data_IF_235090119270
#
_entry.id   IF_235090119270
#
_cell.length_a   1.000
_cell.length_b   1.000
_cell.length_c   1.000
_cell.angle_alpha   90.00
_cell.angle_beta   90.00
_cell.angle_gamma   90.00
#
_symmetry.space_group_name_H-M   'P 1'
#
loop_
_entity.id
_entity.type
_entity.pdbx_description
1 polymer ?
#
# COMPACT_ATOMS: atom_id res chain seq x y z
N UNK A 1 2.76 17.34 27.18
CA UNK A 1 2.81 17.06 25.25
C UNK A 1 1.96 15.60 24.78
N UNK A 2 1.25 15.42 24.35
CA UNK A 2 0.42 14.39 23.60
C UNK A 2 1.72 14.08 22.27
N UNK A 3 2.17 12.99 22.14
CA UNK A 3 2.72 12.46 21.34
C UNK A 3 2.13 11.78 20.15
N UNK A 4 2.16 12.67 19.21
CA UNK A 4 0.93 11.92 18.00
C UNK A 4 1.83 11.28 17.38
N UNK A 5 1.31 10.07 16.43
CA UNK A 5 2.42 8.98 15.70
C UNK A 5 1.43 9.63 14.33
N UNK A 6 2.35 9.22 12.93
CA UNK A 6 1.87 9.46 11.72
C UNK A 6 1.92 8.30 11.02
N UNK A 7 0.53 7.49 10.43
CA UNK A 7 0.78 6.40 9.99
C UNK A 7 0.56 6.85 8.11
N UNK A 8 1.36 6.15 7.37
CA UNK A 8 0.67 6.63 5.77
C UNK A 8 -0.16 5.51 5.75
N UNK A 9 -1.16 5.40 4.69
CA UNK A 9 -2.24 4.42 4.80
C UNK A 9 -2.00 3.69 2.93
N UNK A 10 -2.43 2.14 3.08
CA UNK A 10 -2.27 1.92 1.90
C UNK A 10 -3.62 0.73 1.61
N UNK A 11 -3.79 0.51 0.59
CA UNK A 11 -5.24 -0.40 0.51
C UNK A 11 -4.52 -1.59 -0.45
N UNK A 12 -5.15 -3.24 -0.02
CA UNK A 12 -4.22 -4.06 -0.01
C UNK A 12 -5.63 -4.66 -1.23
N UNK A 13 -4.93 -5.95 -1.91
CA UNK A 13 -6.10 -6.82 -2.68
C UNK A 13 -5.28 -7.89 -2.85
N UNK A 14 -5.95 -8.88 -2.43
CA UNK A 14 -5.70 -10.01 -3.24
C UNK A 14 -6.74 -10.82 -3.75
N UNK A 15 -5.86 -11.34 -5.39
CA UNK A 15 -6.14 -11.36 -6.57
C UNK A 15 -5.60 -12.80 -6.79
N UNK A 16 -6.68 -13.88 -7.23
CA UNK A 16 -6.25 -15.13 -7.91
C UNK A 16 -5.05 -15.67 -8.96
N UNK A 17 -4.29 -15.94 -8.66
CA UNK A 17 -3.09 -16.05 -9.46
C UNK A 17 -3.72 -16.37 -10.82
N UNK A 18 -4.57 -17.10 -11.02
CA UNK A 18 -5.01 -17.59 -12.53
C UNK A 18 -6.76 -17.61 -11.86
N UNK A 19 -7.70 -17.16 -13.06
CA UNK A 19 -8.72 -17.04 -13.74
C UNK A 19 -9.58 -18.04 -14.12
N UNK A 20 -8.28 -18.35 -15.23
CA UNK A 20 -9.43 -19.29 -15.98
C UNK A 20 -8.84 -21.08 -15.41
N UNK A 21 -7.77 -21.57 -14.79
CA UNK A 21 -8.23 -22.63 -14.12
C UNK A 21 -8.81 -23.18 -13.62
N UNK A 22 -9.72 -23.84 -14.01
CA UNK A 22 -10.83 -24.35 -12.96
C UNK A 22 -9.77 -25.92 -12.01
N UNK A 23 -8.52 -25.90 -12.17
CA UNK A 23 -8.19 -26.66 -11.88
C UNK A 23 -7.52 -26.51 -10.26
N UNK A 24 -8.63 -26.33 -9.39
CA UNK A 24 -7.99 -26.86 -8.14
C UNK A 24 -6.27 -26.58 -7.08
N UNK A 25 -6.85 -25.48 -6.95
CA UNK A 25 -5.74 -24.79 -5.74
C UNK A 25 -6.50 -25.32 -4.18
N UNK A 26 -6.24 -26.35 -4.19
CA UNK A 26 -6.75 -27.36 -2.92
C UNK A 26 -7.85 -27.80 -3.00
N UNK A 27 -8.30 -27.69 -4.12
CA UNK A 27 -9.41 -28.37 -4.45
C UNK A 27 -10.56 -26.98 -4.33
N UNK A 28 -10.45 -25.68 -4.15
CA UNK A 28 -11.33 -24.83 -4.18
C UNK A 28 -11.82 -23.80 -5.88
N UNK A 29 -12.79 -24.05 -5.96
CA UNK A 29 -13.24 -22.73 -7.12
C UNK A 29 -12.70 -21.75 -7.07
N UNK A 30 -12.60 -20.82 -7.86
CA UNK A 30 -12.76 -18.93 -8.04
C UNK A 30 -13.11 -18.62 -7.19
N UNK A 31 -14.19 -18.89 -6.73
CA UNK A 31 -15.05 -18.13 -5.94
C UNK A 31 -15.18 -17.98 -4.74
N UNK A 32 -15.08 -19.81 -4.02
CA UNK A 32 -14.90 -20.19 -3.03
C UNK A 32 -13.11 -19.27 -2.14
N UNK A 33 -12.38 -19.28 -3.32
CA UNK A 33 -11.13 -18.25 -2.92
C UNK A 33 -11.17 -17.13 -3.00
N UNK A 34 -12.03 -16.47 -4.02
CA UNK A 34 -12.65 -15.25 -3.40
C UNK A 34 -13.72 -14.66 -2.51
N UNK A 35 -14.25 -15.66 -1.60
CA UNK A 35 -15.03 -15.52 -0.58
C UNK A 35 -13.81 -16.03 0.52
N UNK A 36 -13.14 -16.81 0.58
CA UNK A 36 -12.35 -17.11 2.01
C UNK A 36 -10.74 -16.34 1.44
N UNK A 37 -10.96 -15.39 0.82
CA UNK A 37 -9.18 -14.26 0.76
C UNK A 37 -9.03 -13.82 1.91
N UNK A 38 -10.01 -13.05 2.54
CA UNK A 38 -9.83 -12.38 3.76
C UNK A 38 -9.09 -13.35 5.01
N UNK A 39 -10.08 -14.66 4.88
CA UNK A 39 -9.21 -16.03 6.20
C UNK A 39 -8.09 -16.16 5.45
N UNK A 40 -7.94 -16.32 4.10
CA UNK A 40 -6.31 -17.15 4.12
C UNK A 40 -5.50 -15.81 4.23
N UNK A 41 -5.47 -14.58 3.76
CA UNK A 41 -4.89 -14.02 4.63
C UNK A 41 -4.64 -13.96 6.24
N UNK A 42 -5.88 -14.10 7.01
CA UNK A 42 -5.59 -13.92 8.26
C UNK A 42 -4.71 -15.06 8.80
N UNK A 43 -4.82 -15.98 7.96
CA UNK A 43 -3.85 -17.41 8.37
C UNK A 43 -2.45 -17.09 7.96
N UNK A 44 -1.85 -16.01 7.08
CA UNK A 44 -0.69 -15.71 6.60
C UNK A 44 -0.19 -14.77 7.23
N UNK A 45 -0.64 -14.00 7.86
CA UNK A 45 -0.63 -12.44 8.95
C UNK A 45 0.68 -13.02 10.00
N UNK A 46 0.26 -13.85 10.88
CA UNK A 46 1.48 -14.76 11.45
C UNK A 46 2.17 -15.14 11.27
N UNK A 47 2.98 -15.41 9.92
CA UNK A 47 3.60 -15.79 9.85
C UNK A 47 4.68 -14.79 9.11
N UNK A 48 4.97 -13.46 9.32
CA UNK A 48 5.42 -12.45 8.87
C UNK A 48 6.14 -12.32 10.73
N UNK A 49 6.32 -12.85 11.27
CA UNK A 49 6.95 -13.05 12.46
C UNK A 49 7.85 -13.70 12.15
N UNK A 50 7.69 -14.68 11.76
CA UNK A 50 8.52 -15.60 11.10
C UNK A 50 9.72 -15.66 10.20
N UNK A 51 9.20 -14.51 9.31
CA UNK A 51 9.98 -14.27 8.51
C UNK A 51 11.37 -13.25 8.30
N UNK A 52 12.43 -14.03 7.71
CA UNK A 52 13.79 -13.18 7.49
C UNK A 52 13.99 -12.02 6.27
N UNK A 53 13.95 -11.12 6.38
CA UNK A 53 13.91 -10.17 5.48
C UNK A 53 14.90 -10.13 4.85
N UNK A 54 15.87 -10.03 3.80
CA UNK A 54 17.48 -9.93 3.62
C UNK A 54 18.68 -10.52 4.61
N UNK A 55 18.27 -10.86 5.72
CA UNK A 55 19.66 -11.40 6.67
C UNK A 55 19.33 -10.61 7.86
N UNK A 56 18.49 -9.73 7.62
CA UNK A 56 18.56 -8.93 8.76
C UNK A 56 17.47 -9.37 10.03
N UNK A 57 18.02 -9.43 11.15
CA UNK A 57 17.26 -9.91 12.30
C UNK A 57 15.88 -8.64 12.39
N UNK A 58 14.83 -9.38 12.74
CA UNK A 58 13.58 -8.72 12.68
C UNK A 58 12.78 -9.04 14.11
N UNK A 59 12.59 -8.54 15.35
CA UNK A 59 11.29 -9.01 15.92
C UNK A 59 10.46 -8.52 15.64
N UNK A 60 9.54 -9.33 15.64
CA UNK A 60 8.08 -9.03 15.29
C UNK A 60 7.01 -9.48 15.85
N UNK A 61 6.25 -8.69 16.56
CA UNK A 61 5.05 -9.17 17.19
C UNK A 61 3.55 -8.69 16.28
N UNK A 62 3.03 -9.64 17.00
CA UNK A 62 1.21 -9.63 15.68
C UNK A 62 0.27 -10.29 17.06
N UNK A 63 -0.16 -9.08 17.31
CA UNK A 63 -1.75 -9.13 18.23
C UNK A 63 -3.20 -9.19 17.24
N UNK A 64 -4.13 -9.89 17.05
CA UNK A 64 -5.11 -9.98 16.91
C UNK A 64 -5.63 -11.33 16.22
N UNK A 65 -6.66 -11.83 15.62
CA UNK A 65 -7.56 -10.97 14.85
C UNK A 65 -8.12 -10.90 15.90
N UNK A 66 -8.72 -9.19 16.25
CA UNK A 66 -9.81 -8.48 17.00
C UNK A 66 -10.40 -7.66 16.36
N UNK A 67 -11.96 -7.99 16.25
CA UNK A 67 -12.46 -7.14 15.38
C UNK A 67 -12.39 -7.11 13.44
N UNK A 68 -11.88 -8.21 12.72
CA UNK A 68 -11.28 -8.36 11.77
C UNK A 68 -9.57 -7.60 11.87
N UNK A 69 -9.08 -7.28 12.71
CA UNK A 69 -7.92 -6.14 12.26
C UNK A 69 -6.47 -6.90 13.22
N UNK A 70 -5.54 -6.43 12.76
CA UNK A 70 -4.57 -7.20 13.36
C UNK A 70 -3.27 -5.69 13.70
N UNK A 71 -2.32 -5.94 14.57
CA UNK A 71 -1.45 -4.94 14.84
C UNK A 71 -0.08 -5.63 14.54
N UNK A 72 0.68 -5.10 14.28
CA UNK A 72 1.67 -5.60 14.04
C UNK A 72 2.90 -4.49 14.67
N UNK A 73 3.68 -5.13 15.58
CA UNK A 73 5.06 -4.25 15.90
C UNK A 73 5.93 -4.99 15.02
N UNK A 74 7.23 -4.37 14.44
CA UNK A 74 7.97 -4.82 13.54
C UNK A 74 9.46 -3.98 14.15
N UNK A 75 10.39 -4.57 14.92
CA UNK A 75 11.27 -4.20 15.04
C UNK A 75 12.82 -4.61 14.15
N UNK A 76 13.22 -3.85 13.63
CA UNK A 76 14.66 -3.60 12.68
C UNK A 76 16.05 -4.05 13.66
N UNK A 77 17.13 -4.50 13.87
CA UNK A 77 17.83 -4.59 14.54
C UNK A 77 18.35 -2.97 13.88
N UNK A 78 19.31 -2.18 14.97
CA UNK A 78 20.04 -0.83 14.23
C UNK A 78 20.76 -0.82 15.43
N UNK A 79 21.93 -0.57 14.85
CA UNK A 79 23.26 -0.04 15.61
C UNK A 79 22.89 1.28 15.99
N UNK A 80 22.82 2.00 17.22
CA UNK A 80 22.82 3.49 17.65
C UNK A 80 24.84 3.49 17.75
N UNK A 81 25.16 4.48 17.27
CA UNK A 81 25.91 5.34 17.90
C UNK A 81 25.58 6.55 18.53
N UNK A 82 25.83 6.45 20.30
CA UNK A 82 25.86 7.00 21.25
C UNK A 82 27.24 8.23 21.27
N UNK A 83 27.51 9.73 21.45
CA UNK A 83 28.39 9.90 22.55
C UNK A 83 28.52 10.10 23.38
N UNK A 84 29.39 9.85 24.30
CA UNK A 84 29.69 10.10 25.91
C UNK A 84 29.55 11.56 26.39
N UNK A 85 29.35 11.68 27.58
CA UNK A 85 29.90 13.28 28.17
C UNK A 85 31.46 13.42 28.36
N UNK A 86 31.93 11.95 28.15
CA UNK A 86 33.62 12.28 27.77
C UNK A 86 34.04 12.15 26.20
N UNK A 87 33.16 12.33 25.29
CA UNK A 87 33.39 12.57 23.84
C UNK A 87 33.78 11.00 22.84
N UNK A 88 33.63 10.49 24.13
CA UNK A 88 33.67 8.89 23.17
C UNK A 88 32.41 8.08 22.29
N UNK A 89 32.89 7.49 21.48
CA UNK A 89 31.76 6.75 20.95
C UNK A 89 31.57 5.26 21.22
N UNK A 90 30.10 5.21 21.83
CA UNK A 90 29.66 3.62 21.96
C UNK A 90 28.47 3.12 21.10
N UNK A 91 28.79 1.85 20.58
CA UNK A 91 28.28 1.37 19.74
C UNK A 91 26.85 0.25 20.84
N UNK A 92 25.36 0.92 20.43
CA UNK A 92 24.38 0.31 20.95
C UNK A 92 23.47 -0.34 20.43
N UNK A 93 22.93 -1.94 20.93
CA UNK A 93 22.21 -2.21 20.09
C UNK A 93 20.85 -1.73 20.39
N UNK A 94 20.04 -1.42 19.63
CA UNK A 94 18.82 -1.23 19.22
C UNK A 94 17.79 -1.28 18.50
N UNK A 95 16.53 -1.27 18.73
CA UNK A 95 15.42 -2.23 18.33
C UNK A 95 14.11 -1.23 18.15
N UNK A 96 14.28 -0.21 17.32
CA UNK A 96 13.27 0.64 17.26
C UNK A 96 11.93 0.13 16.35
N UNK A 97 10.85 0.18 17.30
CA UNK A 97 9.97 -0.67 16.22
C UNK A 97 8.84 0.20 15.45
N UNK A 98 8.33 -0.28 14.33
CA UNK A 98 7.03 0.04 13.50
C UNK A 98 5.89 -0.17 14.15
N UNK A 99 4.70 0.28 14.23
CA UNK A 99 3.31 -0.19 14.29
C UNK A 99 2.99 -0.29 12.64
N UNK A 100 2.28 -1.50 12.68
CA UNK A 100 1.33 -1.69 11.27
C UNK A 100 -0.15 -2.47 11.72
N UNK A 101 -1.13 -1.33 11.02
CA UNK A 101 -2.22 -2.41 11.45
C UNK A 101 -2.82 -2.16 10.09
N UNK A 102 -3.02 -4.08 10.11
CA UNK A 102 -3.85 -4.35 9.16
C UNK A 102 -5.74 -4.28 9.40
N UNK A 103 -6.76 -3.68 8.70
CA UNK A 103 -7.90 -3.79 8.79
C UNK A 103 -8.39 -5.23 7.44
N UNK A 104 -8.53 -6.13 7.98
CA UNK A 104 -9.05 -7.56 7.13
C UNK A 104 -10.67 -7.63 6.85
N UNK A 105 -11.14 -6.51 6.89
CA UNK A 105 -12.34 -6.78 6.61
C UNK A 105 -12.48 -6.65 4.50
N UNK A 106 -13.80 -6.76 4.27
CA UNK A 106 -13.95 -7.38 2.70
C UNK A 106 -13.82 -6.01 1.89
N UNK A 107 -14.57 -5.11 3.24
CA UNK A 107 -14.95 -3.39 2.69
C UNK A 107 -13.98 -3.09 2.48
N UNK A 108 -12.89 -2.65 3.66
CA UNK A 108 -11.94 -2.14 4.14
C UNK A 108 -10.77 -2.45 3.31
N UNK A 109 -10.32 -3.84 3.68
CA UNK A 109 -8.79 -4.11 2.76
C UNK A 109 -7.62 -3.15 2.93
N UNK A 110 -7.55 -2.46 4.06
CA UNK A 110 -6.75 -1.28 4.93
C UNK A 110 -5.26 -1.79 5.19
N UNK A 111 -4.30 -0.77 5.20
CA UNK A 111 -3.19 -1.02 5.86
C UNK A 111 -2.40 0.34 6.20
N UNK A 112 -2.40 0.59 7.32
CA UNK A 112 -1.98 1.81 7.87
C UNK A 112 -0.12 1.40 8.45
N UNK A 113 0.56 2.22 8.12
CA UNK A 113 1.90 1.97 8.41
C UNK A 113 2.52 2.84 9.32
N UNK A 114 2.75 2.85 10.35
CA UNK A 114 3.81 4.41 11.07
C UNK A 114 5.16 5.09 10.36
N UNK A 115 4.91 5.87 10.41
CA UNK A 115 6.37 6.56 9.83
C UNK A 115 7.46 7.27 11.01
N UNK A 116 8.13 5.86 10.79
CA UNK A 116 9.54 6.08 11.87
C UNK A 116 10.76 5.99 11.12
N UNK A 117 11.37 6.98 10.69
CA UNK A 117 12.56 6.75 9.88
C UNK A 117 13.79 6.30 10.42
N UNK A 118 13.81 6.10 12.00
CA UNK A 118 15.01 5.60 12.84
C UNK A 118 14.70 4.31 12.75
N UNK A 119 13.38 3.66 12.83
CA UNK A 119 13.34 2.02 12.39
C UNK A 119 13.33 1.94 10.90
N UNK A 120 12.71 2.24 10.02
CA UNK A 120 12.42 2.25 8.35
C UNK A 120 12.89 3.54 7.94
N UNK A 121 13.58 3.79 6.92
CA UNK A 121 13.70 5.07 5.80
C UNK A 121 12.42 5.00 5.48
N UNK A 122 11.71 4.25 4.91
CA UNK A 122 10.20 4.13 4.09
C UNK A 122 9.36 3.15 4.84
N UNK A 123 7.97 3.59 4.89
CA UNK A 123 7.08 2.61 5.09
C UNK A 123 7.08 1.73 4.16
N UNK A 124 7.40 2.12 2.60
CA UNK A 124 7.08 1.19 1.46
C UNK A 124 8.03 -0.17 1.87
N UNK A 125 8.93 -0.06 2.68
CA UNK A 125 10.53 -1.19 3.03
C UNK A 125 8.85 -1.97 3.76
N UNK A 126 8.29 -1.59 4.75
CA UNK A 126 7.75 -2.71 5.88
C UNK A 126 6.38 -2.99 4.84
N UNK A 127 5.93 -2.46 4.36
CA UNK A 127 4.76 -3.13 3.25
C UNK A 127 5.46 -4.32 2.16
N UNK A 128 6.73 -3.59 1.53
CA UNK A 128 7.32 -5.31 0.95
C UNK A 128 7.49 -6.41 2.13
N UNK A 129 8.19 -5.89 3.26
CA UNK A 129 8.27 -7.11 3.84
C UNK A 129 6.93 -7.41 4.27
N UNK A 130 5.69 -6.93 4.52
CA UNK A 130 4.31 -8.00 4.92
C UNK A 130 4.44 -8.42 3.40
N UNK A 131 4.52 -8.19 2.31
CA UNK A 131 4.05 -8.53 0.60
C UNK A 131 4.83 -9.90 1.01
N UNK A 132 5.93 -9.96 0.79
CA UNK A 132 7.61 -10.61 1.00
C UNK A 132 6.59 -12.10 1.89
N UNK A 133 6.22 -11.69 3.11
CA UNK A 133 6.30 -12.14 4.18
C UNK A 133 4.86 -13.27 3.86
N UNK A 134 4.17 -12.86 3.33
CA UNK A 134 2.84 -13.49 3.08
C UNK A 134 2.82 -14.30 2.21
N UNK A 135 4.09 -14.14 1.07
CA UNK A 135 4.04 -14.61 -0.28
C UNK A 135 3.80 -16.40 -0.46
N UNK A 136 4.56 -16.57 0.45
CA UNK A 136 4.62 -18.45 0.10
C UNK A 136 3.52 -18.97 0.68
N UNK A 137 2.32 -18.50 1.30
CA UNK A 137 1.35 -18.73 1.90
C UNK A 137 -0.26 -18.46 0.65
N UNK A 138 0.27 -16.94 0.79
CA UNK A 138 -0.55 -16.93 -0.74
C UNK A 138 -0.58 -17.60 -1.57
N UNK A 139 0.40 -17.63 -2.03
CA UNK A 139 0.76 -18.47 -4.10
C UNK A 139 0.32 -19.66 -3.56
N UNK A 140 1.24 -20.48 -2.56
CA UNK A 140 0.02 -21.53 -1.82
C UNK A 140 -1.34 -22.59 -2.49
N UNK A 141 -2.36 -21.32 -1.76
CA UNK A 141 -3.25 -20.82 -1.78
C UNK A 141 -3.98 -20.45 -2.96
N UNK A 142 -3.12 -20.09 -4.02
CA UNK A 142 -3.35 -19.61 -5.30
C UNK A 142 -4.07 -18.23 -5.39
N UNK A 143 -3.63 -16.94 -4.13
CA UNK A 143 -3.65 -15.63 -4.38
C UNK A 143 -2.24 -15.26 -4.08
N UNK A 144 -2.34 -13.68 -4.72
CA UNK A 144 -1.16 -13.13 -4.60
C UNK A 144 -1.70 -11.27 -4.09
N UNK A 145 -0.76 -10.94 -3.14
CA UNK A 145 -1.20 -10.01 -2.11
C UNK A 145 -0.28 -8.82 -2.93
N UNK A 146 -1.10 -7.36 -3.44
CA UNK A 146 -1.25 -6.49 -4.17
C UNK A 146 -1.47 -5.12 -3.14
N UNK A 147 -0.35 -4.64 -2.77
CA UNK A 147 -0.57 -3.45 -1.89
C UNK A 147 -0.36 -1.65 -2.68
N UNK A 148 -1.01 -1.08 -2.90
CA UNK A 148 -0.92 0.21 -3.23
C UNK A 148 -0.88 1.40 -2.36
N UNK A 149 -0.06 2.58 -2.68
CA UNK A 149 -0.52 3.51 -1.43
C UNK A 149 -2.16 4.01 -1.98
N UNK A 150 -2.35 5.04 -1.08
CA UNK A 150 -3.61 5.88 -0.68
C UNK A 150 -2.85 7.40 -0.55
N UNK A 151 -3.35 8.03 -2.31
CA UNK A 151 -2.76 9.64 -2.02
C UNK A 151 -3.71 10.61 -2.30
N UNK A 152 -3.54 11.48 -2.13
CA UNK A 152 -4.38 12.75 -1.99
C UNK A 152 -4.63 13.13 -3.88
N UNK A 153 -5.41 13.12 -4.49
CA UNK A 153 -5.62 13.55 -5.59
C UNK A 153 -5.36 15.03 -6.19
N UNK A 154 -5.46 15.75 -5.10
CA UNK A 154 -4.95 17.23 -5.23
C UNK A 154 -3.12 16.92 -4.92
N UNK A 155 -2.36 16.00 -4.51
CA UNK A 155 -0.93 16.09 -4.82
C UNK A 155 -0.76 16.21 -6.49
N UNK A 156 -1.73 15.11 -7.33
CA UNK A 156 -1.43 14.74 -8.40
C UNK A 156 -1.52 16.36 -9.10
N UNK A 157 -2.91 16.94 -8.99
CA UNK A 157 -3.02 18.16 -9.52
C UNK A 157 -2.27 19.26 -9.37
N UNK A 158 -1.78 19.35 -7.77
CA UNK A 158 -1.05 19.76 -7.69
C UNK A 158 0.22 19.85 -8.86
N UNK A 159 0.68 18.77 -9.13
CA UNK A 159 2.29 18.45 -9.59
C UNK A 159 2.04 18.89 -11.09
N UNK A 160 0.78 18.60 -11.73
CA UNK A 160 0.47 19.00 -12.96
C UNK A 160 0.30 20.37 -12.60
N UNK A 161 -0.13 21.22 -11.98
CA UNK A 161 -0.42 22.42 -12.38
C UNK A 161 1.37 23.02 -12.21
N UNK A 162 2.04 22.65 -11.36
CA UNK A 162 3.53 23.03 -10.97
C UNK A 162 4.28 22.73 -12.13
N UNK A 163 3.98 21.53 -12.97
CA UNK A 163 4.81 21.73 -13.78
C UNK A 163 3.99 22.03 -15.36
N UNK A 164 3.05 22.37 -15.53
CA UNK A 164 2.63 23.01 -16.36
C UNK A 164 3.27 23.25 -17.68
N UNK A 165 2.95 23.08 -18.39
CA UNK A 165 3.79 23.22 -20.36
C UNK A 165 5.24 22.10 -20.48
N UNK A 166 5.54 21.05 -18.94
CA UNK A 166 6.49 20.40 -19.07
C UNK A 166 6.37 18.99 -18.93
N UNK A 167 5.37 19.24 -18.67
CA UNK A 167 4.99 17.00 -18.16
C UNK A 167 4.90 16.37 -20.02
N UNK A 168 5.51 15.71 -20.17
CA UNK A 168 5.60 15.32 -21.41
C UNK A 168 5.45 13.26 -21.65
N UNK A 169 5.25 12.94 -20.42
CA UNK A 169 4.16 11.50 -20.68
C UNK A 169 3.83 11.63 -18.87
N UNK A 170 3.00 10.95 -19.25
CA UNK A 170 2.30 9.72 -18.06
C UNK A 170 1.42 8.93 -18.13
N UNK A 171 2.37 7.95 -17.11
CA UNK A 171 1.81 6.32 -17.34
C UNK A 171 0.44 6.10 -15.72
N UNK A 172 -0.32 5.58 -16.07
CA UNK A 172 -1.42 4.80 -14.71
C UNK A 172 -1.59 3.59 -15.08
N UNK A 173 -1.18 3.46 -14.06
CA UNK A 173 -0.97 1.70 -13.81
C UNK A 173 -1.62 1.38 -12.94
N UNK A 174 -2.50 0.29 -13.57
CA UNK A 174 -4.23 -0.11 -13.12
C UNK A 174 -4.30 -1.40 -12.52
N UNK A 175 -4.56 -1.74 -11.22
CA UNK A 175 -4.65 -3.07 -10.84
C UNK A 175 -5.71 -3.34 -10.54
N UNK A 176 -6.46 -4.68 -10.95
CA UNK A 176 -7.97 -5.10 -11.23
C UNK A 176 -8.21 -6.94 -10.12
N UNK A 177 -8.73 -6.29 -9.15
CA UNK A 177 -10.29 -6.86 -9.20
C UNK A 177 -11.16 -6.33 -8.16
N UNK A 178 -11.06 -5.80 -7.62
CA UNK A 178 -11.76 -4.79 -6.79
C UNK A 178 -12.50 -3.75 -7.10
N UNK A 179 -13.39 -3.53 -8.38
CA UNK A 179 -13.89 -2.62 -9.35
C UNK A 179 -15.26 -2.25 -8.28
N UNK A 180 -15.66 -3.18 -7.37
CA UNK A 180 -17.00 -2.77 -7.13
C UNK A 180 -16.78 -1.66 -5.61
N UNK A 181 -15.68 -1.70 -5.12
CA UNK A 181 -14.85 -0.65 -3.95
C UNK A 181 -14.32 0.60 -4.68
N UNK A 182 -13.75 0.28 -5.28
CA UNK A 182 -12.98 1.69 -5.20
C UNK A 182 -13.37 2.55 -6.04
N UNK A 183 -14.04 2.84 -7.42
CA UNK A 183 -14.63 3.69 -8.27
C UNK A 183 -16.00 3.11 -9.11
N UNK A 184 -16.63 4.27 -8.96
CA UNK A 184 -18.00 4.68 -10.30
C UNK A 184 -17.39 5.51 -10.86
N UNK A 185 -16.07 5.83 -10.97
CA UNK A 185 -15.95 6.88 -12.04
C UNK A 185 -14.74 6.51 -13.26
N UNK A 186 -14.35 5.04 -12.72
CA UNK A 186 -13.28 4.22 -13.89
C UNK A 186 -14.61 3.80 -14.94
N UNK A 187 -14.47 4.58 -16.25
CA UNK A 187 -15.46 3.86 -17.53
C UNK A 187 -15.56 2.42 -17.16
N UNK A 188 -16.43 1.95 -17.42
CA UNK A 188 -17.05 0.55 -17.52
C UNK A 188 -16.12 0.21 -18.03
N UNK A 189 -16.15 0.17 -19.55
CA UNK A 189 -15.10 0.10 -20.78
C UNK A 189 -13.95 -0.99 -20.46
N UNK A 190 -13.17 -0.05 -19.19
CA UNK A 190 -12.05 -0.52 -18.94
C UNK A 190 -12.08 -1.80 -17.78
N UNK A 191 -12.88 -1.85 -17.05
CA UNK A 191 -13.75 -3.03 -16.47
C UNK A 191 -13.86 -3.72 -16.92
N UNK A 192 -14.97 -3.81 -17.92
CA UNK A 192 -15.13 -5.37 -18.77
C UNK A 192 -13.94 -5.68 -19.27
N UNK A 193 -13.23 -4.74 -19.80
CA UNK A 193 -11.81 -5.02 -20.84
C UNK A 193 -10.76 -6.07 -20.05
N UNK A 194 -10.89 -5.87 -18.78
CA UNK A 194 -9.69 -6.38 -17.70
C UNK A 194 -10.39 -7.77 -17.42
N UNK A 195 -12.27 -7.75 -17.04
CA UNK A 195 -12.62 -9.05 -16.49
C UNK A 195 -12.24 -9.87 -17.79
N UNK A 196 -12.97 -9.81 -18.89
CA UNK A 196 -12.88 -10.62 -20.04
C UNK A 196 -11.40 -10.91 -20.32
N UNK A 197 -10.44 -10.27 -20.32
CA UNK A 197 -9.08 -10.59 -20.14
C UNK A 197 -8.14 -11.30 -19.76
N UNK A 198 -8.78 -11.61 -18.26
CA UNK A 198 -8.21 -11.67 -17.41
C UNK A 198 -6.84 -10.87 -17.19
N UNK A 199 -6.67 -9.55 -17.37
CA UNK A 199 -5.94 -8.78 -17.08
C UNK A 199 -5.85 -8.59 -15.65
N UNK A 200 -4.46 -8.68 -14.50
CA UNK A 200 -4.70 -8.40 -13.17
C UNK A 200 -3.83 -6.95 -13.14
N UNK A 201 -3.74 -6.10 -13.78
CA UNK A 201 -2.49 -5.05 -13.92
C UNK A 201 -2.94 -4.88 -16.02
N UNK A 202 -3.01 -3.08 -16.04
CA UNK A 202 -3.27 -2.25 -16.86
C UNK A 202 -2.41 -1.38 -17.40
N UNK A 203 -1.73 -0.66 -18.39
CA UNK A 203 -0.74 0.15 -18.06
C UNK A 203 -1.99 1.27 -19.32
N UNK A 204 -2.27 2.85 -18.92
CA UNK A 204 -2.47 3.55 -19.70
C UNK A 204 -1.62 4.63 -20.10
N UNK A 205 -0.57 4.75 -20.81
CA UNK A 205 0.73 5.82 -21.51
C UNK A 205 -0.30 7.14 -22.30
N UNK A 206 0.16 8.49 -21.56
CA UNK A 206 -0.38 9.51 -22.46
C UNK A 206 1.37 9.96 -22.75
N UNK A 207 1.29 10.41 -23.51
CA UNK A 207 2.76 10.89 -24.53
C UNK A 207 2.77 11.90 -25.23
N UNK A 208 3.14 13.50 -24.83
CA UNK A 208 3.31 14.30 -26.02
C UNK A 208 4.40 14.36 -27.06
N UNK A 209 4.20 15.11 -28.24
CA UNK A 209 5.46 15.22 -29.14
C UNK A 209 7.01 15.50 -27.99
N UNK A 210 8.26 15.14 -28.74
CA UNK A 210 9.40 15.63 -28.19
C UNK A 210 9.36 16.67 -27.90
N UNK A 211 8.76 17.69 -28.61
CA UNK A 211 9.24 19.53 -29.05
C UNK A 211 7.29 19.96 -28.02
N UNK A 212 6.85 19.35 -27.40
CA UNK A 212 5.51 19.62 -27.12
C UNK A 212 4.90 18.72 -25.66
N UNK A 213 4.26 19.74 -24.65
CA UNK A 213 3.75 18.62 -23.71
C UNK A 213 2.23 18.25 -23.67
N UNK A 214 2.22 17.30 -22.43
CA UNK A 214 0.94 17.23 -22.37
C UNK A 214 -0.04 18.00 -21.93
N UNK A 215 -1.29 18.44 -22.31
CA UNK A 215 -2.30 19.03 -22.12
C UNK A 215 -3.61 18.43 -21.03
N UNK A 216 -3.33 18.51 -19.59
CA UNK A 216 -3.65 17.79 -18.44
C UNK A 216 -5.06 18.85 -17.83
N UNK A 217 -5.83 19.03 -17.92
CA UNK A 217 -6.86 19.25 -17.27
C UNK A 217 -7.60 18.36 -16.19
N UNK A 218 -7.59 18.99 -15.02
CA UNK A 218 -8.75 18.62 -14.02
C UNK A 218 -10.20 18.08 -14.49
N UNK A 219 -10.81 18.81 -15.45
CA UNK A 219 -12.08 18.72 -15.65
C UNK A 219 -12.20 17.68 -16.76
N UNK A 220 -11.23 17.10 -16.81
CA UNK A 220 -11.07 15.70 -18.49
C UNK A 220 -11.78 14.74 -17.48
N UNK A 221 -13.13 14.09 -17.78
CA UNK A 221 -13.71 13.01 -17.30
C UNK A 221 -12.91 12.18 -17.48
N UNK A 222 -11.99 12.01 -18.08
CA UNK A 222 -11.00 10.62 -18.39
C UNK A 222 -10.17 9.77 -17.16
N UNK A 223 -9.43 11.36 -17.76
CA UNK A 223 -8.18 11.64 -16.68
C UNK A 223 -8.51 11.59 -15.26
N UNK A 224 -9.57 12.23 -14.99
CA UNK A 224 -10.08 12.64 -13.48
C UNK A 224 -10.61 10.99 -13.27
N UNK A 225 -11.18 9.97 -14.19
CA UNK A 225 -11.91 8.95 -13.54
C UNK A 225 -10.39 8.12 -12.89
N UNK A 226 -9.53 7.92 -14.20
CA UNK A 226 -7.88 7.38 -13.92
C UNK A 226 -7.87 8.03 -12.44
N UNK A 227 -7.40 9.32 -12.47
CA UNK A 227 -6.87 9.60 -11.06
C UNK A 227 -7.60 9.45 -9.59
N UNK A 228 -9.08 9.21 -9.85
CA UNK A 228 -9.53 9.18 -8.63
C UNK A 228 -9.27 7.17 -8.45
N UNK A 229 -9.57 6.54 -9.40
CA UNK A 229 -9.08 5.52 -9.33
C UNK A 229 -7.37 5.03 -8.63
N UNK A 230 -6.80 5.64 -9.03
CA UNK A 230 -5.37 5.21 -8.63
C UNK A 230 -5.48 6.08 -7.09
N UNK A 231 -5.63 7.26 -6.83
CA UNK A 231 -6.08 7.57 -5.24
C UNK A 231 -6.39 6.55 -4.57
N UNK A 232 -7.29 5.91 -4.81
CA UNK A 232 -7.87 5.08 -3.80
C UNK A 232 -7.48 3.74 -3.60
N UNK A 233 -6.21 3.72 -4.40
CA UNK A 233 -5.45 2.31 -4.74
C UNK A 233 -5.59 1.65 -5.17
N UNK A 234 -6.21 1.98 -6.77
CA UNK A 234 -6.52 1.17 -7.37
C UNK A 234 -5.04 0.99 -8.44
N UNK A 235 -3.95 1.31 -8.45
CA UNK A 235 -2.66 1.07 -9.07
C UNK A 235 -1.82 2.99 -8.61
N UNK A 236 -0.99 3.14 -9.23
CA UNK A 236 0.00 4.06 -9.20
C UNK A 236 0.17 5.25 -10.74
N UNK A 237 0.42 6.19 -10.19
CA UNK A 237 0.81 7.41 -11.29
C UNK A 237 2.26 7.90 -11.25
N UNK A 238 2.55 7.59 -12.38
CA UNK A 238 4.06 7.78 -12.73
C UNK A 238 4.08 9.09 -14.04
N UNK A 239 4.77 10.42 -13.60
CA UNK A 239 4.83 11.57 -14.28
C UNK A 239 6.34 12.05 -14.55
N UNK A 240 6.51 12.20 -15.80
CA UNK A 240 7.61 12.33 -16.68
C UNK A 240 7.47 13.60 -17.05
N UNK A 241 8.78 14.49 -16.52
CA UNK A 241 8.90 16.30 -16.85
C UNK A 241 9.83 16.27 -17.59
N UNK A 242 10.16 17.45 -18.83
CA UNK A 242 11.23 17.78 -19.57
C UNK A 242 12.03 18.79 -18.49
N UNK A 243 13.10 18.22 -18.84
CA UNK A 243 13.94 18.94 -17.58
C UNK A 243 14.79 17.77 -16.38
N UNK A 244 13.27 16.94 -15.98
CA UNK A 244 14.52 15.89 -14.97
C UNK A 244 14.17 14.49 -15.39
N UNK A 245 15.31 14.24 -15.05
CA UNK A 245 16.02 12.44 -14.95
C UNK A 245 15.06 11.88 -14.58
N UNK A 246 14.40 11.50 -13.27
CA UNK A 246 13.90 10.66 -12.76
C UNK A 246 11.99 11.38 -13.28
N UNK A 247 11.68 9.50 -12.92
CA UNK A 247 9.92 9.72 -13.41
C UNK A 247 9.62 10.48 -11.80
N UNK A 248 8.45 10.84 -11.20
CA UNK A 248 7.64 11.20 -10.34
C UNK A 248 6.14 10.21 -9.93
N UNK A 249 6.53 9.26 -9.07
CA UNK A 249 5.76 8.61 -8.57
C UNK A 249 4.71 9.20 -7.63
N UNK A 250 2.97 9.38 -7.89
CA UNK A 250 2.46 9.89 -7.13
C UNK A 250 2.03 8.60 -5.50
N UNK A 251 2.49 7.55 -5.90
CA UNK A 251 2.45 6.56 -4.73
C UNK A 251 3.68 7.32 -3.91
N UNK A 252 4.88 8.07 -4.04
CA UNK A 252 5.72 9.02 -3.18
C UNK A 252 4.69 9.77 -1.97
N UNK A 253 3.59 10.34 -2.53
CA UNK A 253 2.72 11.83 -1.82
C UNK A 253 1.64 10.55 -1.14
N UNK A 254 2.07 9.84 -0.55
CA UNK A 254 1.03 8.45 0.86
C UNK A 254 0.11 9.63 1.41
N UNK A 255 -1.09 9.21 1.42
CA UNK A 255 -1.91 10.00 2.65
C UNK A 255 -1.58 9.59 3.88
N UNK A 256 -1.70 10.10 4.80
CA UNK A 256 -1.12 10.12 6.03
C UNK A 256 -2.47 10.53 6.93
N UNK A 257 -2.15 9.98 8.05
CA UNK A 257 -3.39 9.93 9.35
C UNK A 257 -2.40 10.12 10.72
N UNK A 258 -3.17 10.94 11.66
CA UNK A 258 -2.34 10.89 13.15
C UNK A 258 -3.01 10.83 13.98
N UNK A 259 -2.57 9.72 14.97
CA UNK A 259 -3.15 9.52 16.07
C UNK A 259 -2.07 9.62 17.74
N UNK A 260 -3.18 10.19 18.40
CA UNK A 260 -2.17 9.96 19.61
C UNK A 260 -1.52 8.41 20.07
N UNK A 261 -0.19 8.44 20.67
CA UNK A 261 0.11 7.35 21.26
C UNK A 261 -0.59 6.86 22.54
N UNK A 262 -1.17 7.68 23.34
CA UNK A 262 -1.95 6.58 24.08
C UNK A 262 -3.21 5.80 23.69
N UNK A 263 -3.36 5.88 22.32
CA UNK A 263 -4.41 5.15 21.11
C UNK A 263 -3.92 3.64 21.07
N UNK A 264 -2.48 3.94 21.18
CA UNK A 264 -2.03 3.04 20.00
C UNK A 264 -1.33 1.77 21.29
N UNK A 265 -1.65 1.98 22.79
CA UNK A 265 -1.42 0.95 23.76
C UNK A 265 -2.35 0.33 24.19
N UNK A 266 -3.53 0.37 23.56
CA UNK A 266 -5.39 -0.29 23.79
C UNK A 266 -5.43 -1.38 22.94
N UNK A 267 -6.32 -2.35 23.16
CA UNK A 267 -6.70 -3.62 22.41
C UNK A 267 -6.90 -3.19 21.55
N UNK A 268 -6.45 -4.01 20.08
CA UNK A 268 -6.57 -4.32 18.83
C UNK A 268 -8.04 -3.47 18.09
N UNK A 269 -8.76 -4.13 18.73
CA UNK A 269 -10.20 -3.28 18.57
C UNK A 269 -10.45 -1.69 18.44
N UNK A 270 -10.38 -1.59 19.53
CA UNK A 270 -10.11 -0.11 19.89
C UNK A 270 -8.72 0.81 19.12
N UNK A 271 -7.61 0.45 18.67
CA UNK A 271 -6.79 0.73 17.39
C UNK A 271 -7.49 0.83 16.50
N UNK A 272 -8.15 -0.52 15.80
CA UNK A 272 -8.88 -0.46 14.67
C UNK A 272 -10.16 0.25 14.30
N UNK A 273 -10.70 0.60 15.97
CA UNK A 273 -12.09 1.48 15.87
C UNK A 273 -11.64 2.84 15.45
N UNK A 274 -10.29 3.78 16.14
CA UNK A 274 -10.34 4.70 16.04
C UNK A 274 -9.81 5.07 14.66
N UNK A 275 -8.82 3.96 14.09
CA UNK A 275 -8.12 4.29 12.73
C UNK A 275 -9.51 4.28 11.95
N UNK A 276 -10.28 3.39 11.58
CA UNK A 276 -11.54 3.31 11.09
C UNK A 276 -12.42 4.96 10.84
N UNK A 277 -12.30 5.43 12.03
CA UNK A 277 -12.88 6.52 12.34
C UNK A 277 -12.06 8.06 11.88
N UNK A 278 -10.82 7.74 11.59
CA UNK A 278 -10.11 8.92 11.24
C UNK A 278 -10.18 8.73 9.08
N UNK A 279 -10.37 7.33 8.91
CA UNK A 279 -10.50 7.22 7.48
C UNK A 279 -12.17 7.69 7.31
N UNK A 280 -13.32 7.69 7.87
CA UNK A 280 -14.49 8.45 7.34
C UNK A 280 -14.42 9.66 6.68
#
# INVERSE_FOLDING_TARGET
MRSTTTFKLYRYQLLPIDRHTADLYEGLTTAQLIERKNDIFAQAIPFVARHTHRGVQLAVQVEGPESDAFVLRIAPRRALIRETPEFQLEHIENWPHVTAIVLNRPDEQLLAVQDKPIAFTSTNTVVRLIQSATRAMLERAGLRLHIESLFSRENFWGLIKQYKGRVTWIEFELVTPNMANISNTLAEEFKTLAKDTNASQSNVQLRSDPDSALNIEPNDPQVKGLVDYASEGGGDISVKIRGLRKRIHTSSAVRETEMDDLQLTGPTAQVAGILRGLLK
#
